data_IF_779948568650
#
_entry.id   IF_779948568650
#
_cell.length_a   1.000
_cell.length_b   1.000
_cell.length_c   1.000
_cell.angle_alpha   90.00
_cell.angle_beta   90.00
_cell.angle_gamma   90.00
#
_symmetry.space_group_name_H-M   'P 1'
#
loop_
_entity.id
_entity.type
_entity.pdbx_description
1 polymer ?
#
# COMPACT_ATOMS: atom_id res chain seq x y z
N UNK A 1 -8.43 -14.37 -2.09
CA UNK A 1 -6.66 -14.02 -1.81
C UNK A 1 -6.20 -15.74 -1.24
N UNK A 2 -5.03 -16.32 -2.53
CA UNK A 2 -4.51 -17.32 -2.43
C UNK A 2 -3.24 -16.98 -1.35
N UNK A 3 -2.91 -17.53 -0.65
CA UNK A 3 -1.84 -17.36 0.54
C UNK A 3 -0.73 -17.29 -0.39
N UNK A 4 0.31 -16.32 -0.27
CA UNK A 4 1.20 -15.90 -1.16
C UNK A 4 1.35 -14.98 -1.94
N UNK A 5 -0.20 -14.66 -2.80
CA UNK A 5 -0.18 -13.64 -3.90
C UNK A 5 -0.60 -12.37 -2.73
N UNK A 6 0.67 -11.59 -2.50
CA UNK A 6 1.17 -10.61 -1.86
C UNK A 6 0.86 -8.95 -2.83
N UNK A 7 1.21 -9.54 -4.12
CA UNK A 7 1.01 -8.31 -5.28
C UNK A 7 -0.41 -8.09 -5.74
N UNK A 8 -1.38 -9.02 -5.56
CA UNK A 8 -2.77 -8.26 -5.77
C UNK A 8 -3.07 -7.56 -4.18
N UNK A 9 -2.84 -8.17 -3.00
CA UNK A 9 -3.26 -7.23 -1.93
C UNK A 9 -2.21 -6.07 -2.09
N UNK A 10 -1.04 -5.73 -2.25
CA UNK A 10 -0.53 -4.51 -2.28
C UNK A 10 -1.11 -3.76 -3.67
N UNK A 11 -1.69 -4.07 -4.50
CA UNK A 11 -2.58 -3.30 -5.53
C UNK A 11 -3.98 -2.99 -5.13
N UNK A 12 -4.57 -3.73 -4.63
CA UNK A 12 -6.22 -3.73 -3.60
C UNK A 12 -5.47 -2.18 -2.58
N UNK A 13 -5.07 -1.96 -1.84
CA UNK A 13 -4.35 -1.33 -0.91
C UNK A 13 -4.05 0.42 -1.98
N UNK A 14 -3.02 0.12 -2.85
CA UNK A 14 -2.96 1.42 -3.98
C UNK A 14 -4.29 2.15 -3.79
N UNK A 15 -5.02 1.05 -4.64
CA UNK A 15 -6.22 1.74 -5.34
C UNK A 15 -7.36 1.96 -4.10
N UNK A 16 -7.31 1.65 -2.97
CA UNK A 16 -8.02 2.35 -1.76
C UNK A 16 -7.45 3.66 -1.45
N UNK A 17 -5.89 3.81 -1.25
CA UNK A 17 -5.56 4.86 -0.85
C UNK A 17 -5.74 5.85 -1.92
N UNK A 18 -5.31 5.50 -3.85
CA UNK A 18 -5.70 6.55 -4.18
C UNK A 18 -7.74 6.94 -4.07
N UNK A 19 -8.68 6.01 -3.71
CA UNK A 19 -9.88 6.33 -3.57
C UNK A 19 -10.11 7.41 -2.39
N UNK A 20 -9.07 7.21 -1.41
CA UNK A 20 -9.28 7.84 -0.24
C UNK A 20 -8.89 8.86 -0.22
N UNK A 21 -7.79 9.61 -1.02
CA UNK A 21 -7.27 11.06 -1.44
C UNK A 21 -8.32 11.54 -2.19
N UNK A 22 -8.66 10.91 -3.12
CA UNK A 22 -9.91 11.76 -4.23
C UNK A 22 -11.28 12.10 -3.48
N UNK A 23 -11.47 11.22 -2.58
CA UNK A 23 -13.05 11.32 -1.32
C UNK A 23 -12.21 12.51 -0.37
N UNK A 24 -11.29 12.72 -0.04
CA UNK A 24 -10.38 13.82 0.64
C UNK A 24 -10.36 14.92 0.11
N UNK A 25 -10.06 15.18 -1.21
CA UNK A 25 -10.04 16.34 -2.16
C UNK A 25 -11.74 16.82 -2.18
N UNK A 26 -12.58 16.03 -2.24
CA UNK A 26 -14.11 16.51 -2.47
C UNK A 26 -14.26 16.94 -1.21
N UNK A 27 -14.05 16.43 0.04
CA UNK A 27 -14.40 16.59 1.05
C UNK A 27 -14.49 18.14 1.62
N UNK A 28 -12.82 18.35 1.11
CA UNK A 28 -12.18 19.46 1.80
C UNK A 28 -13.17 21.46 0.77
N UNK A 29 -13.81 20.76 -0.40
CA UNK A 29 -14.26 21.74 -1.24
C UNK A 29 -15.58 22.45 0.25
N UNK A 30 -16.12 21.24 1.11
CA UNK A 30 -16.93 21.44 1.67
C UNK A 30 -16.71 21.66 3.24
N UNK A 31 -15.62 20.89 3.30
CA UNK A 31 -15.00 21.20 5.15
C UNK A 31 -13.36 21.51 5.15
N UNK A 32 -13.46 23.15 5.22
CA UNK A 32 -12.24 23.30 4.90
C UNK A 32 -12.05 24.35 6.20
N UNK A 33 -12.19 24.03 7.55
CA UNK A 33 -11.52 25.07 8.87
C UNK A 33 -10.78 24.03 9.87
N UNK A 34 -10.44 24.48 10.48
CA UNK A 34 -9.38 24.44 11.50
C UNK A 34 -9.05 22.78 12.12
N UNK A 35 -9.96 22.20 12.12
CA UNK A 35 -11.01 20.88 12.33
C UNK A 35 -9.80 20.04 11.36
N UNK A 36 -10.91 20.00 9.60
CA UNK A 36 -10.38 19.57 8.96
C UNK A 36 -8.82 19.54 8.17
N UNK A 37 -7.80 20.65 8.57
CA UNK A 37 -6.59 20.69 8.49
C UNK A 37 -5.85 19.96 9.87
N UNK A 38 -6.42 19.99 11.01
CA UNK A 38 -5.75 18.74 11.87
C UNK A 38 -5.84 17.73 11.93
N UNK A 39 -6.89 16.99 11.17
CA UNK A 39 -7.50 15.65 10.61
C UNK A 39 -6.85 15.31 9.76
N UNK A 40 -6.36 16.12 8.25
CA UNK A 40 -5.38 16.00 7.65
C UNK A 40 -4.35 15.44 8.37
N UNK A 41 -3.35 16.18 8.98
CA UNK A 41 -1.85 17.02 9.54
C UNK A 41 -1.70 15.26 10.41
N UNK A 42 -2.95 15.10 11.41
CA UNK A 42 -2.76 13.97 12.31
C UNK A 42 -2.92 12.94 11.89
N UNK A 43 -4.17 12.86 11.16
CA UNK A 43 -4.67 11.04 10.60
C UNK A 43 -4.52 10.82 8.71
N UNK A 44 -4.31 11.67 8.48
CA UNK A 44 -4.49 11.16 6.96
C UNK A 44 -3.30 11.16 5.92
N UNK A 45 -2.28 12.11 6.85
CA UNK A 45 -1.19 12.20 6.14
C UNK A 45 -0.25 11.28 6.75
N UNK A 46 -0.12 10.73 7.88
CA UNK A 46 0.05 9.36 8.38
C UNK A 46 0.00 8.25 7.83
N UNK A 47 -1.49 8.21 8.03
CA UNK A 47 -1.82 6.88 7.34
C UNK A 47 -1.52 6.73 5.59
N UNK A 48 -1.58 7.99 4.76
CA UNK A 48 -0.70 7.73 4.00
C UNK A 48 0.36 7.59 3.53
N UNK A 49 1.34 8.06 4.46
CA UNK A 49 3.21 7.48 4.67
C UNK A 49 2.73 5.96 4.91
N UNK A 50 1.84 5.83 5.75
CA UNK A 50 2.26 4.37 6.11
C UNK A 50 2.26 3.42 5.38
N UNK A 51 0.67 3.55 4.20
CA UNK A 51 0.34 2.83 3.33
C UNK A 51 1.29 2.39 1.97
N UNK A 52 1.82 3.58 1.68
CA UNK A 52 3.25 3.74 0.97
C UNK A 52 4.15 2.70 1.04
N UNK A 53 4.81 2.81 2.58
CA UNK A 53 5.62 2.13 3.24
C UNK A 53 5.30 0.50 2.84
N UNK A 54 4.35 0.21 3.07
CA UNK A 54 3.89 -1.31 3.31
C UNK A 54 3.72 -1.62 1.82
N UNK A 55 2.91 -0.76 0.95
CA UNK A 55 3.23 -1.41 -0.61
C UNK A 55 4.74 -1.87 -0.78
N UNK A 56 5.41 -0.92 -0.93
CA UNK A 56 6.90 -1.00 -1.00
C UNK A 56 7.55 -1.98 -0.38
N UNK A 57 7.21 -2.46 0.73
CA UNK A 57 7.85 -3.27 2.15
C UNK A 57 7.21 -4.61 0.95
N UNK A 58 5.70 -4.91 0.52
CA UNK A 58 5.10 -6.09 0.24
C UNK A 58 5.64 -6.10 -1.26
N UNK A 59 6.10 -5.42 -2.26
CA UNK A 59 6.70 -5.80 -3.51
C UNK A 59 8.33 -6.46 -3.13
N UNK A 60 8.88 -5.70 -2.06
CA UNK A 60 9.99 -5.89 -1.81
C UNK A 60 10.12 -7.53 -1.47
N UNK A 61 9.66 -7.54 -0.58
CA UNK A 61 9.14 -9.02 0.05
C UNK A 61 8.84 -10.34 -0.68
N UNK A 62 7.77 -9.85 -2.26
CA UNK A 62 7.37 -10.89 -3.01
C UNK A 62 8.58 -11.23 -4.19
N UNK A 63 9.61 -10.02 -4.35
CA UNK A 63 10.50 -10.29 -4.76
C UNK A 63 11.55 -10.65 -4.61
N UNK A 64 11.81 -11.02 -3.16
CA UNK A 64 13.18 -11.63 -2.42
C UNK A 64 12.41 -13.18 -2.76
N UNK A 65 11.40 -13.36 -1.79
CA UNK A 65 10.59 -14.70 -1.77
C UNK A 65 10.33 -15.71 -3.26
N UNK A 66 10.36 -14.41 -4.81
CA UNK A 66 9.94 -15.01 -5.82
C UNK A 66 11.88 -15.48 -6.80
N UNK A 67 13.09 -14.32 -5.84
CA UNK A 67 14.28 -14.83 -6.19
C UNK A 67 14.80 -16.32 -5.32
N UNK A 68 13.98 -16.80 -3.89
CA UNK A 68 14.48 -17.95 -3.25
C UNK A 68 14.04 -19.13 -4.12
N UNK A 69 12.49 -19.09 -4.52
CA UNK A 69 11.84 -19.85 -5.10
C UNK A 69 12.56 -20.73 -6.26
N UNK A 70 13.22 -19.46 -7.49
CA UNK A 70 13.75 -19.92 -8.23
C UNK A 70 15.19 -20.49 -8.15
N UNK A 71 15.71 -19.83 -7.35
CA UNK A 71 17.03 -20.74 -6.57
C UNK A 71 16.91 -22.38 -6.13
N UNK A 72 15.73 -22.16 -5.32
CA UNK A 72 15.41 -23.66 -4.81
C UNK A 72 15.20 -24.46 -5.78
N UNK A 73 14.09 -24.21 -7.24
CA UNK A 73 13.87 -24.57 -8.30
C UNK A 73 15.01 -25.28 -9.18
N UNK A 74 16.14 -24.34 -9.19
CA UNK A 74 17.16 -24.70 -9.91
C UNK A 74 18.33 -25.90 -9.23
N UNK A 75 18.33 -25.71 -8.02
CA UNK A 75 19.20 -26.84 -7.25
C UNK A 75 18.27 -28.07 -7.63
N UNK A 76 17.25 -28.19 -7.78
CA UNK A 76 16.51 -29.01 -7.62
C UNK A 76 16.28 -29.78 -9.46
N UNK A 77 16.56 -29.41 -9.97
CA UNK A 77 17.30 -29.89 -11.64
C UNK A 77 18.70 -30.09 -11.78
N UNK A 78 19.81 -30.07 -10.86
CA UNK A 78 21.30 -30.56 -10.73
C UNK A 78 21.36 -31.48 -10.25
#
# INVERSE_FOLDING_TARGET
>A
MRAGDVSSGAAQLAKAAERLEAAWLETREHWNDANSLAFEQTELMPLMHAVKLTIESTQLYGSVVRKAQNACNAEAHD
#
